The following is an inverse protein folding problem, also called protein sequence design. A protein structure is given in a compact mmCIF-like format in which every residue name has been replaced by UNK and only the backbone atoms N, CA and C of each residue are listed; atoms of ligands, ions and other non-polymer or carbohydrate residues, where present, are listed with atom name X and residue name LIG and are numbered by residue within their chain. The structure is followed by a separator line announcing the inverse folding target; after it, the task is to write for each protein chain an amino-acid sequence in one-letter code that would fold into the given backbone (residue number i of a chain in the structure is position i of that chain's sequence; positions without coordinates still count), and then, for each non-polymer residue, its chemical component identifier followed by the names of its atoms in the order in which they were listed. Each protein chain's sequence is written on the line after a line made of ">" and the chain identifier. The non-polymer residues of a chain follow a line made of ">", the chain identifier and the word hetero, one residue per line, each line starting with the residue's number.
data_IF_487489357678
#
_entry.id   IF_487489357678
#
_cell.length_a   1.000
_cell.length_b   1.000
_cell.length_c   1.000
_cell.angle_alpha   90.00
_cell.angle_beta   90.00
_cell.angle_gamma   90.00
#
_symmetry.space_group_name_H-M   'P 1'
#
loop_
_entity.id
_entity.type
_entity.pdbx_description
1 polymer ?
#
# COMPACT_ATOMS: atom_id res chain seq x y z
N UNK A 1 -8.31 -17.61 -58.15
CA UNK A 1 -8.05 -16.27 -57.90
C UNK A 1 -9.05 -15.60 -57.38
N UNK A 2 -8.76 -15.72 -55.96
CA UNK A 2 -10.11 -15.13 -54.36
C UNK A 2 -9.00 -14.09 -54.55
N UNK A 3 -10.06 -12.78 -54.61
CA UNK A 3 -10.01 -11.71 -53.95
C UNK A 3 -9.74 -11.39 -52.67
N UNK A 4 -8.91 -11.25 -51.37
CA UNK A 4 -8.25 -10.98 -50.32
C UNK A 4 -8.97 -9.48 -50.11
N UNK A 5 -10.33 -9.77 -49.56
CA UNK A 5 -10.78 -8.27 -48.34
C UNK A 5 -9.61 -7.35 -48.02
N UNK A 6 -10.29 -6.56 -47.88
CA UNK A 6 -10.15 -5.27 -47.27
C UNK A 6 -9.81 -5.45 -45.75
N UNK A 7 -8.55 -5.60 -45.45
CA UNK A 7 -8.40 -5.29 -44.00
C UNK A 7 -9.25 -3.95 -43.34
N UNK A 8 -10.32 -3.75 -42.55
CA UNK A 8 -10.84 -2.44 -41.77
C UNK A 8 -9.67 -2.09 -40.95
N UNK A 9 -9.17 -1.08 -41.14
CA UNK A 9 -8.26 -0.76 -39.99
C UNK A 9 -9.01 -0.85 -38.79
N UNK A 10 -9.22 -1.08 -37.93
CA UNK A 10 -9.61 0.11 -36.50
C UNK A 10 -8.64 0.92 -35.76
N UNK A 11 -8.35 1.64 -36.64
CA UNK A 11 -7.20 2.70 -35.54
C UNK A 11 -8.61 3.36 -34.70
N UNK A 12 -8.86 2.69 -33.30
CA UNK A 12 -9.11 3.67 -31.92
C UNK A 12 -8.32 3.94 -31.80
N UNK A 13 -8.21 5.48 -32.17
CA UNK A 13 -7.32 6.85 -31.42
C UNK A 13 -8.28 7.62 -30.31
N UNK A 14 -8.11 6.11 -29.17
CA UNK A 14 -7.97 6.42 -27.84
C UNK A 14 -6.61 7.49 -27.68
N UNK A 15 -6.46 8.54 -27.01
CA UNK A 15 -4.92 8.99 -26.38
C UNK A 15 -4.31 8.08 -24.86
N UNK A 16 -3.62 7.57 -25.17
CA UNK A 16 -2.83 7.01 -24.00
C UNK A 16 -2.40 7.97 -23.38
N UNK A 17 -3.06 8.48 -22.04
CA UNK A 17 -3.33 9.19 -20.65
C UNK A 17 -2.02 8.34 -20.51
N UNK A 18 -0.66 8.41 -20.84
CA UNK A 18 0.46 8.02 -20.15
C UNK A 18 0.49 8.52 -19.07
N UNK A 19 0.28 7.57 -17.73
CA UNK A 19 1.25 7.93 -16.11
C UNK A 19 1.83 8.89 -16.49
N UNK A 20 2.43 9.85 -15.60
CA UNK A 20 3.44 11.14 -15.82
C UNK A 20 4.53 10.70 -16.19
N UNK A 21 5.06 10.95 -17.46
CA UNK A 21 6.33 10.39 -17.88
C UNK A 21 7.68 10.33 -17.09
N UNK A 22 7.51 9.25 -16.42
CA UNK A 22 8.78 9.19 -15.76
C UNK A 22 9.91 8.68 -15.79
N UNK A 23 10.94 9.54 -16.78
CA UNK A 23 11.93 10.12 -17.27
C UNK A 23 13.19 9.44 -16.40
N UNK A 24 13.21 9.66 -15.19
CA UNK A 24 14.20 9.34 -14.51
C UNK A 24 13.51 9.35 -12.96
N UNK A 25 14.79 8.61 -11.82
CA UNK A 25 14.58 8.46 -10.10
C UNK A 25 14.31 9.63 -9.47
N UNK A 26 14.94 11.01 -10.14
CA UNK A 26 14.81 11.87 -9.42
C UNK A 26 13.00 12.30 -9.60
N UNK A 27 12.56 12.29 -10.65
CA UNK A 27 11.29 12.36 -10.81
C UNK A 27 10.20 11.42 -9.61
N UNK A 28 10.43 9.86 -9.61
CA UNK A 28 9.99 9.41 -8.71
C UNK A 28 10.28 10.18 -7.24
N UNK A 29 11.35 10.74 -6.94
CA UNK A 29 11.58 11.51 -5.78
C UNK A 29 10.76 12.53 -5.48
N UNK A 30 10.62 13.66 -6.12
CA UNK A 30 10.05 14.69 -6.33
C UNK A 30 8.56 13.97 -6.61
N UNK A 31 7.79 13.50 -7.66
CA UNK A 31 6.91 13.52 -7.28
C UNK A 31 6.32 12.47 -5.89
N UNK A 32 6.48 11.83 -5.32
CA UNK A 32 6.38 10.79 -4.25
C UNK A 32 6.36 12.59 -2.81
N UNK A 33 7.27 13.00 -2.77
CA UNK A 33 7.55 13.81 -2.16
C UNK A 33 6.67 15.09 -2.17
N UNK A 34 5.93 15.61 -3.16
CA UNK A 34 4.96 16.28 -3.74
C UNK A 34 3.41 15.59 -3.07
N UNK A 35 3.53 14.92 -2.81
CA UNK A 35 2.50 13.65 -1.77
C UNK A 35 2.55 13.14 -0.77
N UNK A 36 3.68 13.72 0.47
CA UNK A 36 3.61 13.51 1.48
C UNK A 36 4.67 12.67 2.00
N UNK A 37 5.02 12.28 0.87
CA UNK A 37 6.16 10.73 1.06
C UNK A 37 7.51 11.13 0.55
N UNK A 38 8.52 11.08 1.52
CA UNK A 38 10.11 10.99 1.50
C UNK A 38 10.32 9.42 1.19
N UNK A 39 10.52 9.20 -0.31
CA UNK A 39 11.43 8.08 -0.85
C UNK A 39 12.97 8.19 -0.95
N UNK A 40 13.50 7.14 -0.03
CA UNK A 40 15.04 7.36 -0.61
C UNK A 40 15.65 7.06 -2.36
N UNK A 41 16.79 7.24 -2.12
CA UNK A 41 17.19 6.69 -3.84
C UNK A 41 16.96 5.55 -4.02
N UNK A 42 16.85 4.17 -2.87
CA UNK A 42 16.74 2.92 -3.05
C UNK A 42 15.15 2.29 -3.22
N UNK A 43 14.23 2.83 -2.77
CA UNK A 43 13.35 2.83 -2.58
C UNK A 43 12.03 3.57 -4.09
N UNK A 44 13.23 4.81 -4.57
CA UNK A 44 12.70 5.16 -5.40
C UNK A 44 13.03 5.11 -6.93
N UNK A 45 14.43 4.39 -6.67
CA UNK A 45 15.03 3.62 -8.00
C UNK A 45 13.88 2.39 -8.13
N UNK A 46 13.21 1.63 -7.12
CA UNK A 46 12.29 0.28 -6.98
C UNK A 46 10.89 1.15 -7.73
N UNK A 47 10.47 1.75 -7.10
CA UNK A 47 9.69 2.27 -8.02
C UNK A 47 9.80 3.26 -9.36
N UNK A 48 10.86 3.29 -9.62
CA UNK A 48 11.22 3.54 -11.03
C UNK A 48 11.03 2.38 -11.84
N UNK A 49 11.47 1.46 -11.47
CA UNK A 49 11.45 0.27 -12.53
C UNK A 49 10.35 -0.22 -12.17
N UNK A 50 9.96 -0.56 -10.97
CA UNK A 50 8.42 -0.74 -11.06
C UNK A 50 7.12 -0.56 -12.11
N UNK A 51 7.53 0.86 -12.34
CA UNK A 51 6.35 1.63 -13.24
C UNK A 51 7.03 1.31 -14.70
N UNK A 52 8.34 1.45 -14.91
CA UNK A 52 9.21 1.65 -16.53
C UNK A 52 9.22 -0.16 -17.07
N UNK A 53 9.34 -1.11 -16.00
CA UNK A 53 8.90 -2.46 -16.36
C UNK A 53 7.89 -2.94 -16.49
N UNK A 54 7.26 -2.33 -15.76
CA UNK A 54 5.18 -2.53 -15.73
C UNK A 54 5.42 -4.53 -14.77
N UNK A 55 6.63 -4.26 -13.53
CA UNK A 55 6.48 -5.46 -12.81
C UNK A 55 6.13 -4.92 -11.78
N UNK A 56 5.52 -6.20 -10.46
CA UNK A 56 4.84 -5.78 -9.05
C UNK A 56 6.74 -5.52 -8.20
N UNK A 57 6.01 -4.67 -7.24
CA UNK A 57 7.05 -4.29 -6.44
C UNK A 57 6.80 -4.79 -5.26
N UNK A 58 7.63 -5.81 -4.25
CA UNK A 58 7.56 -6.11 -2.88
C UNK A 58 8.09 -5.20 -2.41
N UNK A 59 7.70 -4.80 -1.38
CA UNK A 59 7.73 -4.32 -0.44
C UNK A 59 7.79 -4.64 1.22
N UNK A 60 9.24 -4.81 1.59
CA UNK A 60 9.22 -5.97 2.90
C UNK A 60 10.04 -5.01 4.02
N UNK A 61 9.49 -4.60 5.47
CA UNK A 61 10.27 -3.98 6.26
C UNK A 61 9.07 -4.69 7.61
N UNK A 62 9.44 -4.04 8.90
CA UNK A 62 9.33 -3.44 9.69
C UNK A 62 7.60 -3.47 9.62
N UNK A 63 6.68 -3.42 10.58
CA UNK A 63 5.71 -2.60 10.92
C UNK A 63 6.17 -1.44 10.99
N UNK A 64 5.23 -0.44 10.32
CA UNK A 64 5.14 1.09 10.82
C UNK A 64 6.35 1.86 10.05
N UNK A 65 6.95 1.17 8.97
CA UNK A 65 7.77 1.87 8.28
C UNK A 65 7.61 2.59 6.96
N UNK A 66 5.98 2.81 6.63
CA UNK A 66 5.06 3.16 5.51
C UNK A 66 5.09 2.63 4.42
N UNK A 67 5.53 1.27 4.53
CA UNK A 67 5.43 0.26 2.99
C UNK A 67 3.63 0.46 2.52
N UNK A 68 2.84 0.55 3.26
CA UNK A 68 1.13 0.71 2.51
C UNK A 68 0.73 2.14 2.03
N UNK A 69 2.03 3.11 3.09
CA UNK A 69 1.68 4.12 2.72
C UNK A 69 2.14 4.86 1.41
N UNK A 70 3.55 4.19 0.54
CA UNK A 70 3.93 4.13 -0.33
C UNK A 70 3.01 3.98 -1.78
N UNK A 71 2.18 3.01 -1.84
CA UNK A 71 0.88 3.00 -2.35
C UNK A 71 -0.33 3.63 -2.82
N UNK A 72 -0.16 4.33 -1.56
CA UNK A 72 -0.73 6.04 -1.30
C UNK A 72 -0.68 6.44 -2.28
N UNK A 73 0.45 7.18 -1.93
CA UNK A 73 1.26 7.82 -2.62
C UNK A 73 1.54 7.91 -3.86
N UNK A 74 1.79 6.92 -4.20
CA UNK A 74 1.66 6.42 -5.97
C UNK A 74 0.58 6.20 -6.54
N UNK A 75 -0.75 6.40 -5.34
CA UNK A 75 -1.92 6.71 -6.84
C UNK A 75 -2.88 7.96 -6.73
N UNK A 76 -1.93 8.91 -5.31
CA UNK A 76 -2.16 10.72 -5.81
C UNK A 76 -0.93 10.78 -6.75
N UNK A 77 0.00 10.28 -6.74
CA UNK A 77 0.90 11.45 -7.46
C UNK A 77 0.77 10.67 -8.96
N UNK A 78 0.17 9.64 -9.28
CA UNK A 78 -0.21 9.10 -10.92
C UNK A 78 -1.39 9.85 -11.29
N UNK A 79 -1.82 9.92 -10.23
CA UNK A 79 -3.82 10.19 -10.56
C UNK A 79 -4.88 8.61 -10.69
N UNK A 80 -4.05 7.60 -10.51
CA UNK A 80 -4.90 6.32 -10.30
C UNK A 80 -5.37 6.02 -9.49
N UNK A 81 -6.67 4.99 -9.17
CA UNK A 81 -7.36 4.69 -8.28
C UNK A 81 -6.72 3.72 -7.35
N UNK A 82 -6.77 3.86 -6.41
CA UNK A 82 -6.04 3.33 -5.54
C UNK A 82 -7.14 1.98 -4.76
N UNK A 83 -6.46 0.69 -5.36
CA UNK A 83 -7.22 -0.29 -4.93
C UNK A 83 -6.74 -0.90 -3.93
N UNK A 84 -7.31 -1.71 -2.66
CA UNK A 84 -6.49 -2.45 -1.77
C UNK A 84 -7.32 -3.87 -1.82
N UNK A 85 -6.31 -4.55 -1.23
CA UNK A 85 -6.66 -6.28 -1.28
C UNK A 85 -6.24 -6.25 0.14
N UNK A 86 -6.76 -6.43 0.84
CA UNK A 86 -6.34 -6.86 2.50
C UNK A 86 -5.79 -8.14 2.67
N UNK A 87 -4.69 -8.79 2.41
CA UNK A 87 -3.95 -10.13 2.80
C UNK A 87 -4.53 -10.41 4.68
N UNK A 88 -5.09 -11.54 4.24
CA UNK A 88 -5.26 -12.39 6.16
C UNK A 88 -5.49 -13.85 5.57
N UNK A 89 -5.64 -14.31 7.11
CA UNK A 89 -5.67 -16.13 6.88
C UNK A 89 -7.07 -16.52 6.21
N UNK A 90 -7.58 -17.76 5.27
CA UNK A 90 -8.44 -18.25 4.48
C UNK A 90 -9.15 -16.61 3.91
N UNK A 91 -8.01 -15.44 3.23
CA UNK A 91 -8.69 -14.99 2.14
C UNK A 91 -9.02 -16.08 1.29
N UNK A 92 -9.86 -16.18 0.17
CA UNK A 92 -10.23 -16.94 -1.13
C UNK A 92 -10.30 -15.89 -2.36
N UNK A 93 -10.16 -16.96 -3.30
CA UNK A 93 -10.63 -16.10 -5.12
C UNK A 93 -11.88 -15.15 -5.08
N UNK A 94 -12.96 -15.68 -4.31
CA UNK A 94 -14.33 -14.91 -4.53
C UNK A 94 -14.47 -13.62 -3.91
N UNK A 95 -13.37 -13.37 -2.46
CA UNK A 95 -13.17 -12.30 -1.98
C UNK A 95 -11.85 -11.03 -2.61
N UNK A 96 -11.49 -11.95 -3.69
CA UNK A 96 -9.90 -10.94 -4.41
C UNK A 96 -10.71 -10.32 -5.23
N UNK A 97 -11.52 -11.11 -6.15
CA UNK A 97 -11.55 -11.00 -8.16
C UNK A 97 -13.38 -10.90 -7.79
N UNK A 98 -14.23 -11.61 -7.44
CA UNK A 98 -15.34 -11.33 -7.69
C UNK A 98 -16.52 -12.08 -7.00
N UNK A 99 -17.72 -11.69 -6.79
CA UNK A 99 -18.95 -12.51 -6.47
C UNK A 99 -20.20 -11.96 -7.35
N UNK A 100 -21.54 -12.85 -7.38
CA UNK A 100 -22.66 -12.79 -7.47
C UNK A 100 -23.17 -12.09 -7.02
N UNK A 101 -23.91 -11.04 -6.94
CA UNK A 101 -25.37 -10.80 -6.49
C UNK A 101 -26.45 -11.16 -6.35
N UNK A 102 -26.21 -12.26 -6.00
CA UNK A 102 -27.46 -13.14 -5.67
C UNK A 102 -28.77 -12.47 -5.08
N UNK A 103 -28.56 -11.54 -4.47
CA UNK A 103 -29.94 -10.80 -4.02
C UNK A 103 -30.57 -9.94 -4.84
N UNK A 104 -29.30 -9.75 -5.65
CA UNK A 104 -30.08 -8.45 -6.64
C UNK A 104 -30.45 -9.66 -8.12
N UNK A 105 -30.04 -10.54 -8.41
CA UNK A 105 -30.63 -11.76 -9.16
C UNK A 105 -32.00 -12.33 -8.67
N UNK A 106 -32.20 -12.61 -7.46
CA UNK A 106 -33.06 -12.81 -7.08
C UNK A 106 -34.51 -11.84 -7.24
N UNK A 107 -34.14 -10.74 -6.89
CA UNK A 107 -34.81 -9.52 -7.24
C UNK A 107 -35.59 -9.50 -8.55
N UNK A 108 -34.43 -9.28 -9.62
CA UNK A 108 -34.60 -9.65 -10.55
C UNK A 108 -35.57 -10.71 -11.64
N UNK A 109 -35.12 -11.66 -10.88
CA UNK A 109 -36.03 -13.05 -11.26
C UNK A 109 -37.47 -12.42 -11.29
N UNK A 110 -37.63 -12.56 -9.65
CA UNK A 110 -39.15 -12.10 -9.05
C UNK A 110 -39.46 -10.87 -10.19
N UNK A 111 -38.70 -9.77 -10.68
CA UNK A 111 -39.51 -8.84 -11.34
C UNK A 111 -39.52 -9.34 -12.76
N UNK A 112 -39.07 -10.05 -13.20
CA UNK A 112 -39.44 -11.11 -14.99
C UNK A 112 -40.42 -11.58 -14.90
N UNK A 113 -40.67 -12.77 -13.56
CA UNK A 113 -41.59 -13.48 -13.60
C UNK A 113 -43.14 -12.64 -13.17
N UNK A 114 -43.17 -12.03 -12.39
CA UNK A 114 -44.21 -10.93 -12.19
C UNK A 114 -44.23 -9.70 -13.77
N UNK A 115 -43.83 -10.08 -14.71
CA UNK A 115 -44.24 -9.28 -15.59
C UNK A 115 -44.63 -10.50 -17.18
N UNK A 116 -44.94 -12.16 -16.24
CA UNK A 116 -44.93 -12.95 -17.13
C UNK A 116 -43.76 -13.84 -18.05
N UNK A 117 -42.76 -13.03 -18.27
CA UNK A 117 -41.55 -13.30 -19.39
C UNK A 117 -40.68 -14.58 -18.31
N UNK A 118 -40.28 -15.58 -19.46
CA UNK A 118 -38.99 -16.47 -18.48
C UNK A 118 -37.87 -15.75 -19.05
N UNK A 119 -37.02 -15.99 -17.93
CA UNK A 119 -36.19 -15.19 -17.64
C UNK A 119 -34.72 -16.63 -18.06
N UNK A 120 -33.60 -15.89 -18.74
CA UNK A 120 -32.82 -16.10 -19.98
C UNK A 120 -30.99 -16.90 -18.74
N UNK A 121 -30.53 -17.44 -19.11
CA UNK A 121 -29.60 -17.69 -18.03
C UNK A 121 -28.43 -17.11 -18.49
N UNK A 122 -28.36 -16.56 -19.47
CA UNK A 122 -27.28 -15.58 -19.83
C UNK A 122 -27.93 -13.67 -18.98
N UNK A 123 -28.84 -13.78 -18.57
CA UNK A 123 -29.66 -12.81 -18.46
C UNK A 123 -29.17 -12.21 -16.60
N UNK A 124 -28.72 -13.32 -16.05
CA UNK A 124 -28.02 -13.62 -14.51
C UNK A 124 -27.07 -13.77 -14.81
N UNK A 125 -26.32 -14.49 -15.24
CA UNK A 125 -25.00 -14.27 -15.41
C UNK A 125 -24.01 -13.50 -16.08
N UNK A 126 -24.41 -12.03 -16.27
CA UNK A 126 -24.06 -11.26 -16.93
C UNK A 126 -23.39 -9.76 -16.39
N UNK A 127 -22.61 -9.16 -16.36
CA UNK A 127 -21.73 -8.03 -15.76
C UNK A 127 -22.21 -7.58 -15.21
N UNK A 128 -23.96 -7.02 -15.49
CA UNK A 128 -24.61 -6.46 -14.48
C UNK A 128 -24.64 -6.78 -13.24
N UNK A 129 -24.89 -8.36 -12.42
CA UNK A 129 -24.60 -8.85 -11.19
C UNK A 129 -23.48 -9.23 -10.68
N UNK A 130 -22.13 -8.60 -11.25
CA UNK A 130 -21.28 -8.85 -11.17
C UNK A 130 -19.87 -7.80 -10.18
N UNK A 131 -20.31 -8.61 -8.76
CA UNK A 131 -19.76 -7.60 -7.92
C UNK A 131 -18.33 -7.68 -8.29
N UNK A 132 -17.44 -6.59 -8.85
CA UNK A 132 -15.90 -6.96 -8.77
C UNK A 132 -15.03 -6.59 -7.34
N UNK A 133 -14.26 -7.59 -7.54
CA UNK A 133 -13.45 -7.04 -5.96
C UNK A 133 -12.14 -6.73 -6.73
N UNK A 134 -11.07 -6.18 -5.51
CA UNK A 134 -9.91 -5.36 -5.94
C UNK A 134 -9.34 -6.11 -6.99
N UNK A 135 -8.91 -6.88 -7.37
CA UNK A 135 -8.36 -7.85 -8.43
C UNK A 135 -8.94 -7.73 -9.58
N UNK A 136 -10.33 -7.93 -9.77
CA UNK A 136 -10.93 -7.80 -11.25
C UNK A 136 -11.09 -6.22 -11.39
N UNK A 137 -11.17 -5.63 -10.36
CA UNK A 137 -11.34 -4.28 -10.79
C UNK A 137 -10.11 -3.73 -11.26
N UNK A 138 -8.72 -3.99 -10.88
CA UNK A 138 -7.23 -3.69 -10.90
C UNK A 138 -7.38 -4.03 -12.57
N UNK A 139 -7.41 -5.46 -12.94
CA UNK A 139 -7.20 -5.54 -14.11
C UNK A 139 -8.38 -5.13 -15.48
N UNK A 140 -9.81 -5.29 -15.31
CA UNK A 140 -10.63 -4.80 -15.58
C UNK A 140 -11.04 -3.23 -15.70
N UNK A 141 -9.86 -2.51 -15.60
CA UNK A 141 -9.91 -0.94 -15.82
C UNK A 141 -10.25 -0.25 -17.17
N UNK A 142 -10.72 0.14 -17.87
CA UNK A 142 -10.99 1.24 -19.23
C UNK A 142 -10.77 2.26 -19.08
N UNK A 143 -9.35 2.50 -19.78
CA UNK A 143 -9.26 4.05 -20.35
C UNK A 143 -8.64 4.66 -19.03
N UNK A 144 -8.22 5.76 -19.36
CA UNK A 144 -7.40 6.64 -18.16
C UNK A 144 -5.79 6.33 -17.72
N UNK A 145 -5.82 6.61 -16.37
CA UNK A 145 -4.54 6.13 -15.66
C UNK A 145 -4.78 4.86 -14.80
N UNK A 146 -3.77 3.86 -15.55
CA UNK A 146 -3.75 2.59 -14.43
C UNK A 146 -3.66 2.80 -12.99
N UNK A 147 -4.90 1.82 -12.99
CA UNK A 147 -4.78 1.62 -11.23
C UNK A 147 -4.21 1.41 -10.22
N UNK A 148 -3.46 1.86 -9.05
CA UNK A 148 -2.47 1.41 -7.98
C UNK A 148 -3.28 0.42 -7.33
N UNK A 149 -2.75 -0.79 -7.47
CA UNK A 149 -3.00 -2.16 -6.63
C UNK A 149 -2.34 -2.23 -5.54
N UNK A 150 -2.56 -2.46 -4.32
CA UNK A 150 -2.04 -2.24 -3.54
C UNK A 150 -2.64 -3.64 -2.86
N UNK A 151 -1.66 -4.65 -2.47
CA UNK A 151 -1.65 -6.13 -1.96
C UNK A 151 -1.07 -5.99 -0.53
N UNK A 152 -2.04 -6.18 0.70
CA UNK A 152 -1.33 -4.98 1.72
C UNK A 152 -1.52 -6.95 2.35
N UNK A 153 -0.31 -6.69 3.23
CA UNK A 153 0.25 -8.18 4.30
C UNK A 153 -0.19 -9.35 3.47
N UNK A 154 0.79 -9.36 1.97
CA UNK A 154 1.01 -10.62 1.77
C UNK A 154 1.12 -11.94 2.34
N UNK A 155 1.95 -11.96 3.32
CA UNK A 155 2.70 -12.76 4.64
C UNK A 155 1.39 -13.14 5.36
N UNK A 156 0.44 -12.63 5.34
CA UNK A 156 -1.11 -13.61 6.15
C UNK A 156 -1.87 -14.39 5.31
N UNK A 157 -1.27 -14.18 4.10
CA UNK A 157 -2.49 -15.17 3.39
C UNK A 157 -1.65 -16.55 3.15
N UNK A 158 -2.79 -17.57 2.90
CA UNK A 158 -2.21 -18.68 2.79
C UNK A 158 -1.47 -18.92 1.43
N UNK A 159 -0.40 -20.34 1.37
CA UNK A 159 0.25 -20.60 -0.33
C UNK A 159 -0.67 -20.54 -1.20
N UNK A 160 -2.02 -21.41 -1.09
CA UNK A 160 -2.93 -21.40 -1.97
C UNK A 160 -3.05 -20.10 -2.74
N UNK A 161 -3.50 -19.27 -1.84
CA UNK A 161 -3.73 -17.63 -2.43
C UNK A 161 -2.66 -16.98 -2.83
N UNK A 162 -1.21 -16.83 -2.60
CA UNK A 162 -0.26 -16.80 -2.88
C UNK A 162 -0.08 -17.12 -4.42
N UNK A 163 0.18 -18.56 -4.58
CA UNK A 163 -0.45 -19.08 -5.94
C UNK A 163 -1.07 -18.59 -7.07
N UNK A 164 -2.10 -18.34 -6.25
CA UNK A 164 -3.62 -17.75 -7.12
C UNK A 164 -2.87 -16.43 -7.21
N UNK A 165 -2.79 -15.39 -7.14
CA UNK A 165 -2.19 -14.47 -7.07
C UNK A 165 -1.11 -14.19 -8.03
N UNK A 166 -0.28 -15.34 -7.97
CA UNK A 166 1.70 -15.51 -8.77
C UNK A 166 0.76 -15.39 -10.13
N UNK A 167 0.06 -16.75 -10.62
CA UNK A 167 -0.67 -16.66 -11.65
C UNK A 167 -1.37 -15.13 -12.31
N UNK A 168 -2.34 -14.75 -11.74
CA UNK A 168 -3.05 -13.55 -12.08
C UNK A 168 -1.74 -12.13 -12.31
N UNK A 169 -0.79 -11.61 -11.04
CA UNK A 169 0.10 -11.03 -11.74
C UNK A 169 1.05 -11.31 -12.81
N UNK A 170 1.47 -12.39 -13.38
CA UNK A 170 1.72 -13.11 -14.40
C UNK A 170 1.70 -12.46 -15.83
N UNK A 171 0.16 -12.76 -16.36
CA UNK A 171 -0.62 -12.34 -17.03
C UNK A 171 -1.28 -10.96 -16.89
N UNK A 172 -1.61 -10.55 -16.11
CA UNK A 172 -2.84 -9.49 -15.84
C UNK A 172 -3.95 -9.72 -16.66
N UNK A 173 -4.53 -10.85 -16.32
CA UNK A 173 -5.51 -11.87 -16.31
C UNK A 173 -6.36 -12.36 -15.35
N UNK A 174 -7.49 -12.18 -15.89
CA UNK A 174 -8.68 -12.85 -14.98
C UNK A 174 -10.00 -13.49 -16.06
N UNK A 175 -10.12 -14.70 -15.78
CA UNK A 175 -11.25 -15.71 -16.15
C UNK A 175 -12.52 -15.58 -15.52
N UNK A 176 -13.68 -15.28 -15.53
CA UNK A 176 -15.03 -15.45 -14.97
C UNK A 176 -15.36 -16.71 -16.17
N UNK A 177 -15.43 -17.57 -15.41
CA UNK A 177 -16.32 -18.95 -16.47
C UNK A 177 -17.68 -18.63 -16.95
N UNK A 178 -18.55 -17.58 -16.91
CA UNK A 178 -19.76 -16.79 -17.63
C UNK A 178 -19.20 -16.01 -18.55
N UNK A 179 -18.12 -15.43 -17.88
CA UNK A 179 -18.08 -13.54 -18.62
C UNK A 179 -16.79 -13.99 -19.90
N UNK A 180 -16.06 -15.20 -19.66
CA UNK A 180 -14.92 -15.08 -20.25
C UNK A 180 -13.30 -14.54 -19.45
N UNK A 181 -13.07 -14.03 -20.33
CA UNK A 181 -11.68 -13.60 -19.85
C UNK A 181 -10.85 -11.89 -19.88
N UNK A 182 -10.98 -11.41 -19.05
CA UNK A 182 -10.59 -10.30 -18.61
C UNK A 182 -9.08 -10.11 -18.49
N UNK A 183 -8.72 -9.18 -19.16
CA UNK A 183 -6.91 -8.90 -19.85
C UNK A 183 -6.80 -7.40 -19.20
N UNK A 184 -5.54 -7.11 -18.89
CA UNK A 184 -5.71 -5.47 -18.62
C UNK A 184 -4.68 -5.04 -19.71
N UNK A 185 -5.26 -4.11 -20.50
CA UNK A 185 -4.47 -3.50 -21.75
C UNK A 185 -2.99 -2.76 -20.97
N UNK A 186 -3.34 -2.07 -20.49
CA UNK A 186 -2.31 -1.87 -19.43
C UNK A 186 -2.40 -2.44 -18.07
N UNK A 187 -1.01 -3.29 -17.37
CA UNK A 187 -1.08 -3.52 -16.06
C UNK A 187 -1.32 -2.44 -15.24
N UNK A 188 -2.13 -2.69 -14.22
CA UNK A 188 -2.01 -1.77 -12.82
C UNK A 188 -0.46 -1.15 -11.89
N UNK A 189 -0.53 -0.44 -11.52
CA UNK A 189 0.84 -1.16 -10.60
C UNK A 189 0.34 -1.21 -9.07
N UNK A 190 1.07 -2.41 -8.91
CA UNK A 190 1.10 -3.68 -8.19
C UNK A 190 2.22 -3.27 -7.20
N UNK A 191 1.63 -3.01 -5.94
CA UNK A 191 2.14 -3.13 -4.74
C UNK A 191 2.05 -4.30 -3.89
N UNK A 192 3.00 -5.12 -3.41
CA UNK A 192 3.10 -6.14 -2.08
C UNK A 192 3.77 -5.42 -1.21
N UNK A 193 2.92 -5.74 0.01
CA UNK A 193 3.98 -5.43 1.43
C UNK A 193 3.74 -6.69 1.93
N UNK A 194 4.90 -6.59 3.11
CA UNK A 194 4.87 -7.96 4.05
C UNK A 194 5.65 -7.17 4.91
N UNK A 195 4.76 -7.73 6.45
CA UNK A 195 5.47 -7.70 7.37
C UNK A 195 6.94 -8.68 7.80
N UNK A 196 6.91 -9.57 7.01
CA UNK A 196 7.87 -10.95 7.04
C UNK A 196 6.72 -11.22 8.64
N UNK A 197 6.22 -11.66 8.87
CA UNK A 197 5.46 -12.39 10.30
C UNK A 197 5.78 -14.14 9.23
N UNK A 198 5.91 -14.33 7.96
CA UNK A 198 6.14 -15.25 7.63
C UNK A 198 7.13 -15.32 6.47
N UNK A 199 7.42 -16.02 6.02
CA UNK A 199 8.30 -15.95 4.38
C UNK A 199 7.54 -16.01 3.35
N UNK A 200 7.25 -15.15 2.36
CA UNK A 200 6.09 -14.97 1.28
C UNK A 200 7.14 -16.45 0.30
N UNK A 201 6.59 -16.89 -0.73
CA UNK A 201 6.41 -18.03 -1.29
C UNK A 201 7.32 -17.38 -2.22
N UNK A 202 8.65 -18.23 -2.58
CA UNK A 202 9.81 -17.78 -3.08
C UNK A 202 9.72 -17.37 -4.92
N UNK A 203 8.87 -18.05 -5.51
CA UNK A 203 7.90 -18.12 -7.00
C UNK A 203 7.55 -16.22 -6.80
N UNK A 204 6.74 -15.98 -5.80
CA UNK A 204 6.04 -14.98 -5.66
C UNK A 204 7.74 -13.45 -6.03
N UNK A 205 8.19 -13.87 -4.78
CA UNK A 205 9.24 -12.87 -4.94
C UNK A 205 10.04 -12.73 -5.92
N UNK A 206 10.72 -13.73 -6.97
CA UNK A 206 11.02 -14.00 -8.12
C UNK A 206 10.65 -13.29 -9.39
N UNK A 207 9.40 -13.35 -9.42
CA UNK A 207 8.57 -12.15 -10.21
C UNK A 207 8.52 -10.72 -9.72
N UNK A 208 8.41 -10.50 -8.24
CA UNK A 208 8.79 -9.64 -7.86
C UNK A 208 9.91 -8.47 -8.46
N UNK A 209 9.92 -7.38 -8.38
CA UNK A 209 10.65 -6.07 -7.51
C UNK A 209 10.67 -6.24 -6.68
N UNK A 210 11.88 -6.22 -5.75
CA UNK A 210 12.20 -6.38 -4.47
C UNK A 210 12.85 -5.00 -3.88
N UNK A 211 12.29 -4.70 -2.86
CA UNK A 211 13.09 -3.33 -2.04
C UNK A 211 12.59 -3.57 0.04
N UNK A 212 13.48 -3.51 0.25
CA UNK A 212 13.45 -3.33 1.88
C UNK A 212 13.49 -2.14 2.32
N UNK A 213 12.17 -1.42 3.20
CA UNK A 213 12.04 -0.20 4.09
C UNK A 213 12.61 -0.61 4.96
N UNK A 214 13.76 0.20 5.72
CA UNK A 214 14.40 0.27 7.28
C UNK A 214 13.54 1.47 7.71
N UNK A 215 13.54 1.19 9.22
CA UNK A 215 13.13 2.24 9.65
C UNK A 215 14.21 3.59 9.56
N UNK A 216 13.60 5.11 9.15
CA UNK A 216 14.56 6.03 8.29
C UNK A 216 15.94 6.23 9.91
N UNK A 217 16.72 6.90 9.54
CA UNK A 217 17.78 7.89 10.21
C UNK A 217 17.26 8.92 11.24
N UNK A 218 17.88 9.25 11.55
CA UNK A 218 17.50 10.54 12.51
C UNK A 218 16.91 11.71 11.48
N UNK A 219 17.72 12.34 10.38
CA UNK A 219 17.38 13.34 9.79
C UNK A 219 16.31 12.91 8.88
N UNK A 220 16.11 11.67 8.47
CA UNK A 220 14.67 11.64 7.63
C UNK A 220 13.75 11.47 8.30
N UNK A 221 13.81 10.58 9.73
CA UNK A 221 12.57 10.91 10.71
C UNK A 221 11.98 12.59 11.14
N UNK A 222 13.32 13.31 11.04
CA UNK A 222 12.65 14.55 11.64
C UNK A 222 12.16 15.34 10.10
N UNK A 223 12.99 15.12 8.57
CA UNK A 223 11.92 15.63 7.86
C UNK A 223 10.75 14.32 7.78
N UNK A 224 10.67 13.56 7.85
CA UNK A 224 9.04 13.10 8.02
C UNK A 224 8.26 13.66 8.81
N UNK A 225 8.69 14.45 9.68
CA UNK A 225 7.93 15.14 11.19
C UNK A 225 7.33 16.14 10.69
N UNK A 226 8.20 17.28 10.19
CA UNK A 226 8.20 18.23 9.63
C UNK A 226 6.51 18.35 8.69
N UNK A 227 6.71 17.41 7.33
CA UNK A 227 6.02 17.06 6.43
C UNK A 227 4.33 16.57 7.06
N UNK A 228 4.13 15.88 7.60
CA UNK A 228 3.61 14.88 8.46
C UNK A 228 2.83 15.49 9.55
N UNK A 229 2.92 16.10 10.14
CA UNK A 229 2.97 16.79 11.70
C UNK A 229 2.82 18.31 11.65
N UNK A 230 3.07 19.37 10.41
CA UNK A 230 3.67 20.98 10.59
C UNK A 230 3.01 21.59 11.66
N UNK A 231 2.32 20.91 12.41
CA UNK A 231 1.77 21.98 13.93
C UNK A 231 2.73 21.91 15.12
N UNK A 232 3.75 20.71 14.62
CA UNK A 232 4.40 20.41 15.77
C UNK A 232 6.16 21.39 15.77
N UNK A 233 5.81 22.33 16.98
CA UNK A 233 7.32 22.84 17.40
C UNK A 233 8.27 22.38 16.43
N UNK A 234 8.71 22.87 16.03
CA UNK A 234 10.34 22.09 14.96
C UNK A 234 11.21 22.10 16.32
N UNK A 235 11.79 22.73 17.01
CA UNK A 235 12.30 21.80 18.59
C UNK A 235 11.76 20.56 19.02
N UNK A 236 10.70 20.63 19.24
CA UNK A 236 9.92 19.44 19.64
C UNK A 236 10.12 18.26 18.52
N UNK A 237 10.36 18.48 17.20
CA UNK A 237 10.08 17.36 16.62
C UNK A 237 11.06 16.66 16.29
N UNK A 238 12.16 17.68 16.80
CA UNK A 238 13.59 17.11 16.09
C UNK A 238 14.16 16.40 17.75
N UNK A 239 13.71 16.96 18.94
CA UNK A 239 13.94 15.62 19.73
C UNK A 239 13.21 14.73 20.09
N UNK A 240 12.28 14.46 19.84
CA UNK A 240 10.93 13.03 19.34
C UNK A 240 12.11 12.61 18.60
N UNK A 241 12.36 13.14 17.35
CA UNK A 241 13.19 12.29 16.31
C UNK A 241 14.37 11.40 16.72
N UNK A 242 14.93 12.57 18.00
CA UNK A 242 15.81 11.87 18.54
C UNK A 242 15.65 10.86 19.65
N UNK A 243 14.64 10.54 19.96
CA UNK A 243 14.38 10.08 21.53
C UNK A 243 13.56 8.58 20.59
N UNK A 244 12.99 8.63 19.73
CA UNK A 244 12.99 7.78 18.76
C UNK A 244 14.11 6.72 18.32
N UNK A 245 14.85 7.64 17.69
CA UNK A 245 16.28 6.71 17.59
C UNK A 245 17.07 6.11 18.93
N UNK A 246 16.86 6.66 19.50
CA UNK A 246 17.49 6.10 21.13
C UNK A 246 16.54 4.80 21.59
N UNK A 247 15.43 4.89 21.76
CA UNK A 247 14.23 3.90 21.88
C UNK A 247 14.17 2.86 21.07
N UNK A 248 14.36 2.75 19.57
CA UNK A 248 14.79 1.58 18.86
C UNK A 248 16.11 0.92 18.82
N UNK A 249 17.11 1.34 19.52
CA UNK A 249 18.27 0.80 20.15
C UNK A 249 18.22 0.44 21.57
N UNK A 250 16.86 0.29 22.21
CA UNK A 250 16.95 -0.09 23.21
C UNK A 250 16.66 -1.77 23.53
N UNK A 251 16.80 -2.66 22.69
CA UNK A 251 15.85 -4.02 22.21
C UNK A 251 14.89 -4.31 22.55
N UNK A 252 13.61 -3.61 22.03
CA UNK A 252 12.67 -3.29 22.62
C UNK A 252 11.43 -4.46 22.10
N UNK A 253 10.51 -5.09 22.70
CA UNK A 253 10.09 -6.20 22.09
C UNK A 253 9.33 -5.85 21.04
N UNK A 254 8.75 -4.35 20.61
CA UNK A 254 8.76 -3.98 19.49
C UNK A 254 8.64 -2.34 18.99
N UNK A 255 9.67 -2.00 19.07
CA UNK A 255 10.50 -0.91 18.56
C UNK A 255 9.34 0.11 17.74
N UNK A 256 9.28 1.42 18.08
CA UNK A 256 8.30 2.27 17.35
C UNK A 256 8.47 2.40 15.85
N UNK A 257 7.22 2.53 14.95
CA UNK A 257 7.68 3.11 14.15
C UNK A 257 7.75 4.11 13.11
N UNK A 258 7.21 4.77 12.16
CA UNK A 258 6.92 6.31 11.61
C UNK A 258 5.57 6.87 12.38
N UNK A 259 4.93 5.93 12.22
CA UNK A 259 3.42 6.10 12.72
C UNK A 259 3.22 6.35 14.13
N UNK A 260 3.80 5.55 15.20
CA UNK A 260 4.17 5.95 16.26
C UNK A 260 5.08 7.16 16.82
N UNK A 261 5.94 7.75 15.96
CA UNK A 261 6.66 8.75 15.95
C UNK A 261 5.74 9.97 15.86
N UNK A 262 4.65 10.03 14.68
CA UNK A 262 4.14 10.68 13.95
C UNK A 262 3.17 11.37 15.14
N UNK A 263 2.67 10.29 15.55
CA UNK A 263 1.25 10.46 16.94
C UNK A 263 1.89 10.50 17.55
N UNK A 264 2.97 10.48 18.27
CA UNK A 264 4.10 10.98 19.64
C UNK A 264 4.03 12.79 19.49
N UNK A 265 4.59 12.47 18.42
CA UNK A 265 4.88 13.84 18.51
C UNK A 265 3.72 15.16 17.98
N UNK A 266 2.48 14.41 17.38
CA UNK A 266 1.56 15.17 17.53
C UNK A 266 1.01 15.34 19.09
N UNK A 267 0.98 14.16 19.29
CA UNK A 267 0.33 14.24 21.10
C UNK A 267 0.94 14.99 22.26
N UNK A 268 2.46 15.32 21.59
CA UNK A 268 2.93 16.21 22.82
C UNK A 268 2.50 17.38 22.62
N UNK A 269 2.62 18.19 21.22
CA UNK A 269 1.96 19.20 20.91
C UNK A 269 0.68 19.36 21.11
N UNK A 270 -0.16 18.72 21.05
CA UNK A 270 -1.56 18.50 21.20
C UNK A 270 -1.98 19.14 22.92
N UNK A 271 -0.77 18.35 23.68
CA UNK A 271 -0.48 18.99 25.29
C UNK A 271 -0.31 20.27 25.47
N UNK A 272 0.49 21.05 24.10
CA UNK A 272 0.87 22.50 24.44
C UNK A 272 2.50 22.01 24.97
N UNK A 273 3.19 21.14 24.50
CA UNK A 273 4.71 21.30 24.98
C UNK A 273 5.22 21.62 23.79
N UNK A 274 6.37 22.60 24.28
CA UNK A 274 7.28 23.14 23.08
C UNK A 274 8.63 22.38 22.97
N UNK A 275 8.68 21.29 24.50
CA UNK A 275 10.18 20.95 24.46
C UNK A 275 9.86 19.24 25.10
N UNK A 276 10.38 18.20 24.70
CA UNK A 276 10.25 16.66 25.51
C UNK A 276 11.04 16.97 27.27
N UNK A 277 10.53 17.00 27.99
CA UNK A 277 10.70 17.02 29.30
C UNK A 277 10.31 15.18 29.67
N UNK A 278 11.31 15.60 31.18
CA UNK A 278 11.09 13.64 31.42
C UNK A 278 9.31 13.28 31.79
N UNK A 279 8.89 14.56 32.47
CA UNK A 279 7.48 14.53 32.67
C UNK A 279 6.89 14.20 31.42
N UNK A 280 6.63 15.21 30.25
CA UNK A 280 6.25 14.92 29.11
C UNK A 280 5.85 13.39 28.54
N UNK A 281 7.66 12.63 28.56
CA UNK A 281 7.79 11.23 28.07
C UNK A 281 7.02 10.44 29.19
N UNK A 282 6.92 10.24 30.42
CA UNK A 282 6.10 9.58 31.26
C UNK A 282 4.58 9.41 31.07
N UNK A 283 4.30 10.73 30.81
CA UNK A 283 2.97 10.56 30.59
C UNK A 283 1.94 10.37 29.03
N UNK A 284 3.46 10.21 28.09
CA UNK A 284 2.93 10.19 26.92
C UNK A 284 3.66 8.67 26.24
N UNK A 285 4.22 7.84 27.17
CA UNK A 285 5.09 6.82 26.74
C UNK A 285 4.43 5.94 26.24
N UNK A 286 2.91 5.79 26.35
CA UNK A 286 2.04 4.73 26.21
C UNK A 286 1.39 5.13 24.98
N UNK A 287 1.39 6.76 24.15
CA UNK A 287 1.19 6.93 22.93
C UNK A 287 2.25 6.16 21.61
N UNK A 288 3.64 6.01 22.27
CA UNK A 288 4.55 5.45 21.28
C UNK A 288 4.86 4.04 21.90
N UNK A 289 4.63 3.60 22.64
CA UNK A 289 5.04 2.16 23.28
C UNK A 289 3.53 1.53 23.33
N UNK A 290 3.00 0.71 22.87
CA UNK A 290 1.85 -0.42 23.29
C UNK A 290 2.21 -1.15 24.05
N UNK A 291 3.21 -2.34 24.59
CA UNK A 291 3.22 -3.08 25.33
C UNK A 291 3.83 -2.89 27.06
N UNK A 292 3.47 -3.12 27.56
CA UNK A 292 3.77 -2.45 28.91
C UNK A 292 5.03 -2.98 29.42
N UNK A 293 5.86 -3.94 29.01
CA UNK A 293 7.34 -4.71 28.92
C UNK A 293 7.92 -3.65 28.49
N UNK A 294 7.75 -2.99 27.46
CA UNK A 294 8.63 -1.79 27.02
C UNK A 294 8.41 -0.31 27.18
N UNK A 295 7.57 -0.29 28.04
CA UNK A 295 7.60 0.96 28.91
C UNK A 295 8.21 0.59 30.39
N UNK A 296 8.04 -0.56 30.92
CA UNK A 296 8.67 -0.78 31.85
C UNK A 296 10.21 -0.55 31.57
N UNK A 297 10.78 -1.59 30.21
CA UNK A 297 12.10 -1.11 29.77
C UNK A 297 12.75 0.21 29.82
N UNK A 298 11.95 1.19 29.49
CA UNK A 298 12.17 2.68 29.44
C UNK A 298 12.62 3.42 30.46
N UNK A 299 11.40 3.03 31.33
CA UNK A 299 11.51 3.62 32.76
C UNK A 299 12.82 2.32 33.74
N UNK A 300 12.76 1.89 33.82
CA UNK A 300 14.24 0.98 33.90
C UNK A 300 16.11 2.03 33.40
N UNK A 301 15.68 1.48 31.84
CA UNK A 301 16.90 2.28 31.71
C UNK A 301 17.29 3.83 32.37
N UNK A 302 15.71 4.41 32.81
CA UNK A 302 15.48 5.43 33.06
C UNK A 302 15.36 7.05 31.76
N UNK A 303 14.31 7.66 31.77
CA UNK A 303 13.86 8.61 31.16
C UNK A 303 15.39 9.68 31.31
N UNK A 304 15.53 9.95 32.45
CA UNK A 304 16.87 11.29 32.12
C UNK A 304 17.91 10.63 31.24
N UNK A 305 18.34 9.26 31.06
CA UNK A 305 19.27 8.54 30.25
C UNK A 305 18.94 8.91 28.91
N UNK A 306 17.94 8.46 28.83
CA UNK A 306 16.90 8.61 27.23
C UNK A 306 17.63 9.72 26.57
N UNK A 307 17.24 10.85 27.49
CA UNK A 307 16.69 12.26 27.33
C UNK A 307 18.72 13.09 26.90
N UNK A 308 19.47 12.44 27.61
CA UNK A 308 20.60 12.75 27.45
C UNK A 308 21.36 12.06 26.08
N UNK A 309 21.29 10.87 25.92
CA UNK A 309 21.05 10.20 24.65
C UNK A 309 21.10 11.02 23.61
N UNK A 310 19.57 11.37 23.83
CA UNK A 310 18.96 12.08 22.46
C UNK A 310 19.39 13.08 22.20
N UNK A 311 19.89 14.24 23.46
CA UNK A 311 20.90 15.10 23.26
C UNK A 311 21.97 15.30 22.45
N UNK A 312 22.85 13.83 23.24
CA UNK A 312 24.12 13.99 22.60
C UNK A 312 24.45 13.21 20.97
N UNK A 313 22.87 12.89 20.63
CA UNK A 313 22.93 12.22 19.49
C UNK A 313 22.70 13.83 18.25
N UNK A 314 22.43 15.05 18.93
CA UNK A 314 22.27 16.53 18.74
C UNK A 314 23.04 17.06 18.51
N UNK A 315 24.70 16.90 19.36
CA UNK A 315 25.15 17.56 19.68
C UNK A 315 26.95 17.97 18.69
#
# INVERSE_FOLDING_TARGET
>A
MVDPGEARSNDTGVPAIDVPAIDSVDAVVRGLAAHDYLADEGLATAVFLAMTLRRPLLLEGEAGVGKTEVAKALARWTGGELLRLQCYEGIDAAQAVYEWDYSRQLLHLRAVEAGGRAVVEDELYSETFLVRRPLLRAIDHHGGVPPVLLVDEIDRADDEFEAFLLEILSDYAITVPELGTFTARVPPLTVLTSNRTRDVHDALKRRCLYHWIAHPDFDRELAILRVRAPRVPEQLAAQVASAVAVLRDLDLYKPPGVAETIDWAEALAALSRDVLDEAAVDVTLGTILKYREDQERVRDHGVPALLQAAAARHA
#
